data_IF_131335007436
#
_entry.id   IF_131335007436
#
_cell.length_a   1.000
_cell.length_b   1.000
_cell.length_c   1.000
_cell.angle_alpha   90.00
_cell.angle_beta   90.00
_cell.angle_gamma   90.00
#
_symmetry.space_group_name_H-M   'P 1'
#
loop_
_entity.id
_entity.type
_entity.pdbx_description
1 polymer ?
#
# COMPACT_ATOMS: atom_id res chain seq x y z
N UNK A 1 -32.53 -22.17 -6.74
CA UNK A 1 -32.92 -21.05 -5.39
C UNK A 1 -31.35 -20.13 -5.56
N UNK A 2 -31.56 -18.92 -5.14
CA UNK A 2 -30.51 -17.75 -5.33
C UNK A 2 -30.05 -18.04 -3.72
N UNK A 3 -28.68 -17.95 -4.01
CA UNK A 3 -27.39 -18.46 -2.77
C UNK A 3 -27.65 -16.90 -1.80
N UNK A 4 -28.06 -15.97 -2.32
CA UNK A 4 -28.34 -14.90 -1.64
C UNK A 4 -29.55 -14.61 -1.32
N UNK A 5 -30.39 -13.46 -0.30
CA UNK A 5 -31.09 -12.74 -0.42
C UNK A 5 -31.32 -11.23 -0.91
N UNK A 6 -29.69 -10.68 -1.23
CA UNK A 6 -29.57 -9.63 -1.86
C UNK A 6 -28.57 -9.97 -3.44
N UNK A 7 -28.83 -9.43 -4.34
CA UNK A 7 -27.83 -9.47 -5.21
C UNK A 7 -27.79 -8.10 -5.92
N UNK A 8 -26.64 -7.70 -6.23
CA UNK A 8 -26.29 -6.22 -6.90
C UNK A 8 -25.36 -6.75 -8.27
N UNK A 9 -25.36 -5.66 -9.26
CA UNK A 9 -23.78 -6.24 -10.04
C UNK A 9 -23.64 -4.59 -9.61
N UNK A 10 -22.01 -4.66 -10.14
CA UNK A 10 -21.21 -3.35 -10.40
C UNK A 10 -22.34 -2.08 -11.02
N UNK A 11 -22.45 -2.73 -12.36
CA UNK A 11 -23.46 -1.51 -13.41
C UNK A 11 -24.59 -1.32 -12.75
N UNK A 12 -25.48 -1.87 -11.86
CA UNK A 12 -26.89 -1.28 -11.35
C UNK A 12 -26.27 -0.37 -10.11
N UNK A 13 -24.81 -0.61 -9.51
CA UNK A 13 -24.33 0.37 -8.47
C UNK A 13 -23.67 1.36 -9.24
N UNK A 14 -23.28 1.73 -10.42
CA UNK A 14 -22.26 2.82 -11.05
C UNK A 14 -23.85 3.23 -11.80
N UNK A 15 -25.16 2.65 -11.80
CA UNK A 15 -25.78 3.13 -12.38
C UNK A 15 -26.87 4.37 -11.31
N UNK A 16 -26.83 4.03 -10.30
CA UNK A 16 -27.25 4.65 -8.95
C UNK A 16 -26.17 5.66 -8.74
N UNK A 17 -25.06 5.75 -8.94
CA UNK A 17 -23.85 6.33 -8.52
C UNK A 17 -23.95 7.72 -9.36
N UNK A 18 -24.29 7.27 -11.15
CA UNK A 18 -24.58 8.84 -11.62
C UNK A 18 -26.07 8.95 -11.65
N UNK A 19 -26.92 8.94 -11.13
CA UNK A 19 -28.14 9.47 -10.60
C UNK A 19 -28.06 10.11 -8.84
N UNK A 20 -26.81 9.95 -8.48
CA UNK A 20 -26.67 10.63 -7.16
C UNK A 20 -27.47 9.77 -6.11
N UNK A 21 -27.99 8.51 -6.24
CA UNK A 21 -28.63 7.88 -5.68
C UNK A 21 -28.22 7.10 -4.88
N UNK A 22 -26.99 6.44 -5.13
CA UNK A 22 -26.17 5.42 -4.07
C UNK A 22 -25.91 5.81 -2.66
N UNK A 23 -25.81 4.92 -2.38
CA UNK A 23 -25.51 4.94 -0.46
C UNK A 23 -24.28 4.46 -0.53
N UNK A 24 -23.33 5.37 0.06
CA UNK A 24 -21.80 5.16 0.01
C UNK A 24 -21.81 5.52 1.52
N UNK A 25 -21.05 4.26 2.39
CA UNK A 25 -20.21 4.69 3.79
C UNK A 25 -19.26 4.09 3.96
N UNK A 26 -17.98 4.74 4.57
CA UNK A 26 -16.79 4.10 5.06
C UNK A 26 -17.04 2.78 5.62
N UNK A 27 -15.88 1.86 5.47
CA UNK A 27 -15.87 0.88 6.77
C UNK A 27 -16.08 1.12 8.06
N UNK A 28 -15.19 2.14 8.67
CA UNK A 28 -16.25 2.28 10.08
C UNK A 28 -17.56 2.72 10.15
N UNK A 29 -18.47 3.36 9.34
CA UNK A 29 -19.50 3.65 9.64
C UNK A 29 -20.52 1.96 8.97
N UNK A 30 -20.17 1.19 8.52
CA UNK A 30 -20.54 -0.47 7.88
C UNK A 30 -20.44 -1.05 8.74
N UNK A 31 -19.38 -1.08 9.66
CA UNK A 31 -19.49 -1.75 11.14
C UNK A 31 -20.57 -1.68 12.35
N UNK A 32 -20.82 -0.56 12.60
CA UNK A 32 -22.17 0.40 13.68
C UNK A 32 -23.32 -0.32 12.50
N UNK A 33 -23.49 0.06 11.52
CA UNK A 33 -24.73 -0.44 10.70
C UNK A 33 -25.09 -2.14 10.71
N UNK A 34 -23.82 -2.89 10.34
CA UNK A 34 -23.89 -4.63 10.13
C UNK A 34 -24.33 -5.13 11.62
N UNK A 35 -23.73 -4.47 12.61
CA UNK A 35 -23.66 -4.51 14.03
C UNK A 35 -25.51 -4.19 14.34
N UNK A 36 -25.55 -3.53 13.70
CA UNK A 36 -27.39 -2.94 14.72
C UNK A 36 -28.80 -3.65 13.77
N UNK A 37 -28.11 -3.93 12.66
CA UNK A 37 -29.44 -4.55 11.47
C UNK A 37 -28.87 -5.59 10.74
N UNK A 38 -27.83 -6.07 11.01
CA UNK A 38 -27.24 -7.63 9.95
C UNK A 38 -27.07 -7.07 8.98
N UNK A 39 -26.16 -8.72 8.45
CA UNK A 39 -25.61 -8.04 7.09
C UNK A 39 -26.45 -7.99 6.17
N UNK A 40 -27.72 -8.32 6.16
CA UNK A 40 -28.70 -8.63 5.22
C UNK A 40 -29.57 -7.35 4.83
N UNK A 41 -29.94 -6.80 5.66
CA UNK A 41 -30.39 -5.53 6.31
C UNK A 41 -29.26 -4.31 5.25
N UNK A 42 -27.81 -4.30 5.69
CA UNK A 42 -26.67 -3.53 5.54
C UNK A 42 -26.93 -3.49 3.90
N UNK A 43 -26.54 -4.84 3.32
CA UNK A 43 -26.63 -4.79 1.45
C UNK A 43 -28.29 -4.70 0.96
N UNK A 44 -29.19 -4.67 1.77
CA UNK A 44 -30.52 -3.78 0.65
C UNK A 44 -30.36 -2.27 0.82
N UNK A 45 -30.00 -1.81 1.89
CA UNK A 45 -29.54 -0.19 2.01
C UNK A 45 -28.15 0.70 1.20
N UNK A 46 -26.83 -0.27 1.74
CA UNK A 46 -25.54 0.03 1.29
C UNK A 46 -25.22 -0.66 -0.04
N UNK A 47 -24.65 0.53 -1.23
CA UNK A 47 -24.15 0.27 -2.50
C UNK A 47 -22.67 -0.08 -2.36
N UNK A 48 -22.15 1.04 -1.54
CA UNK A 48 -20.86 1.01 -1.52
C UNK A 48 -20.02 1.44 -0.33
N UNK A 49 -18.81 0.45 0.28
CA UNK A 49 -18.19 0.93 1.34
C UNK A 49 -16.68 1.14 0.51
N UNK A 50 -16.59 2.43 1.68
CA UNK A 50 -15.37 2.90 1.40
C UNK A 50 -14.12 2.56 1.99
N UNK A 51 -12.76 2.40 1.62
CA UNK A 51 -11.35 1.79 2.52
C UNK A 51 -10.39 2.31 2.43
N UNK A 52 -9.21 2.55 3.66
CA UNK A 52 -8.26 2.98 3.19
C UNK A 52 -7.03 2.63 4.00
N UNK A 53 -5.80 3.01 3.05
CA UNK A 53 -4.55 3.02 4.03
C UNK A 53 -3.64 3.81 3.91
N UNK A 54 -2.57 4.17 4.72
CA UNK A 54 -1.35 5.29 4.31
C UNK A 54 -0.69 4.72 5.25
N UNK A 55 0.40 4.15 4.82
CA UNK A 55 1.43 3.20 5.38
C UNK A 55 3.43 3.43 4.50
N UNK A 56 4.24 3.18 5.06
CA UNK A 56 5.32 2.62 4.40
C UNK A 56 5.20 1.11 3.32
N UNK A 57 5.50 1.75 2.71
CA UNK A 57 5.38 0.42 1.43
C UNK A 57 6.43 0.25 0.14
N UNK A 58 7.70 -0.52 0.87
CA UNK A 58 8.58 -0.61 0.49
C UNK A 58 8.66 -0.54 -1.21
N UNK A 59 7.98 -1.98 -1.54
CA UNK A 59 7.92 -2.62 -2.74
C UNK A 59 6.95 -1.28 -3.50
N UNK A 60 6.95 0.08 -4.02
CA UNK A 60 6.84 1.04 -4.69
C UNK A 60 7.70 1.71 -5.81
N UNK A 61 7.53 2.14 -6.78
CA UNK A 61 8.36 2.46 -7.34
C UNK A 61 7.90 3.17 -8.99
N UNK A 62 8.55 3.73 -10.08
CA UNK A 62 7.97 4.54 -10.93
C UNK A 62 8.69 3.84 -12.14
N UNK A 63 8.11 3.88 -13.38
CA UNK A 63 8.36 4.06 -14.44
C UNK A 63 8.45 5.25 -15.09
N UNK A 64 9.85 6.11 -15.80
CA UNK A 64 9.87 7.27 -16.02
C UNK A 64 10.19 7.65 -17.37
N UNK A 65 9.88 8.07 -18.30
CA UNK A 65 10.46 8.26 -19.78
C UNK A 65 10.79 10.05 -19.36
N UNK A 66 12.43 10.35 -19.51
CA UNK A 66 12.59 11.40 -19.19
C UNK A 66 13.06 12.10 -20.74
N UNK A 67 12.43 11.81 -21.68
CA UNK A 67 12.44 12.25 -23.29
C UNK A 67 14.22 12.09 -23.55
N UNK A 68 14.00 12.21 -24.91
CA UNK A 68 15.21 12.24 -25.33
C UNK A 68 16.39 13.79 -25.60
N UNK A 69 17.80 13.80 -25.76
CA UNK A 69 18.32 15.03 -25.77
C UNK A 69 18.96 15.34 -27.49
N UNK A 70 19.15 16.71 -27.85
CA UNK A 70 20.17 16.19 -29.08
C UNK A 70 21.62 16.86 -29.05
N UNK A 71 22.33 15.73 -28.98
CA UNK A 71 22.32 14.87 -29.95
C UNK A 71 21.23 13.82 -29.22
N UNK A 72 20.71 12.61 -29.45
CA UNK A 72 20.01 11.65 -29.20
C UNK A 72 21.08 10.88 -28.02
N UNK A 73 20.36 10.22 -26.82
CA UNK A 73 21.00 9.48 -26.25
C UNK A 73 20.12 8.13 -25.82
N UNK A 74 21.15 7.23 -25.57
CA UNK A 74 20.51 5.76 -25.24
C UNK A 74 21.45 5.28 -23.63
N UNK A 75 20.65 5.80 -22.73
CA UNK A 75 21.12 5.99 -21.16
C UNK A 75 21.24 4.36 -20.72
N UNK A 76 22.72 4.35 -20.59
CA UNK A 76 22.91 2.41 -19.99
C UNK A 76 23.08 2.64 -18.46
N UNK A 77 23.21 4.16 -18.03
CA UNK A 77 23.19 4.43 -16.45
C UNK A 77 22.54 5.65 -15.80
N UNK A 78 21.61 6.05 -15.41
CA UNK A 78 20.76 7.04 -15.02
C UNK A 78 20.71 7.51 -13.10
N UNK A 79 20.82 8.65 -13.10
CA UNK A 79 20.33 9.38 -11.59
C UNK A 79 19.51 10.34 -11.61
N UNK A 80 18.99 10.49 -10.30
CA UNK A 80 17.88 11.59 -10.44
C UNK A 80 18.19 11.98 -8.90
N UNK A 81 18.98 13.14 -8.62
CA UNK A 81 19.13 13.61 -7.19
C UNK A 81 20.30 12.76 -6.63
N UNK A 82 21.02 12.11 -7.68
CA UNK A 82 22.03 11.06 -7.19
C UNK A 82 21.59 9.53 -6.81
N UNK A 83 20.83 9.63 -6.89
CA UNK A 83 19.49 8.19 -6.54
C UNK A 83 19.77 7.50 -7.59
N UNK A 84 20.03 6.15 -8.03
CA UNK A 84 20.54 5.51 -8.90
C UNK A 84 18.98 4.66 -9.62
N UNK A 85 18.60 4.62 -11.24
CA UNK A 85 17.74 4.50 -11.40
C UNK A 85 18.01 3.34 -12.48
N UNK A 86 17.31 2.34 -12.58
CA UNK A 86 17.46 1.00 -12.88
C UNK A 86 17.16 1.68 -15.06
N UNK A 87 17.93 1.97 -15.92
CA UNK A 87 18.01 2.11 -17.29
C UNK A 87 18.05 0.45 -17.90
N UNK A 88 17.92 0.29 -19.06
CA UNK A 88 18.12 -0.94 -19.97
C UNK A 88 16.64 -1.43 -20.21
N UNK A 89 15.98 -0.46 -19.98
CA UNK A 89 14.35 -1.03 -20.18
C UNK A 89 14.50 -0.20 -21.80
N UNK A 90 15.14 0.52 -21.95
CA UNK A 90 15.21 1.42 -23.74
C UNK A 90 16.22 2.46 -23.68
N UNK A 91 15.73 3.26 -24.40
CA UNK A 91 16.88 4.68 -24.44
C UNK A 91 16.93 5.70 -23.47
N UNK A 92 15.90 5.82 -23.02
CA UNK A 92 15.50 6.89 -22.12
C UNK A 92 14.38 7.09 -20.89
N UNK A 93 14.00 5.37 -20.83
CA UNK A 93 12.77 4.76 -20.07
C UNK A 93 13.66 3.79 -19.11
N UNK A 94 13.30 4.43 -17.54
CA UNK A 94 13.82 3.87 -16.55
C UNK A 94 13.18 3.19 -15.68
N UNK A 95 13.52 2.84 -14.37
CA UNK A 95 12.43 2.48 -13.15
C UNK A 95 13.32 2.86 -12.14
N UNK A 96 12.62 3.99 -11.20
CA UNK A 96 13.36 4.02 -9.60
C UNK A 96 12.66 3.18 -8.59
N UNK A 97 13.43 2.89 -7.83
CA UNK A 97 12.69 1.87 -6.77
C UNK A 97 12.55 2.88 -5.69
N UNK A 98 11.63 2.93 -5.11
CA UNK A 98 11.46 3.60 -3.70
C UNK A 98 12.42 3.44 -2.79
N UNK A 99 12.94 2.43 -2.35
CA UNK A 99 13.80 1.96 -1.37
C UNK A 99 15.52 2.06 -2.01
N UNK A 100 15.82 2.12 -3.27
CA UNK A 100 17.31 3.03 -3.64
C UNK A 100 17.58 4.04 -3.07
N UNK A 101 18.89 3.77 -2.14
CA UNK A 101 19.35 5.27 -1.65
C UNK A 101 19.82 5.55 -2.83
N UNK A 102 19.99 7.25 -2.28
CA UNK A 102 21.64 8.11 -2.93
C UNK A 102 22.53 7.29 -3.34
N UNK A 103 23.12 7.55 -4.52
CA UNK A 103 24.55 6.37 -4.81
C UNK A 103 25.63 7.08 -3.55
N UNK A 104 25.87 8.00 -2.74
CA UNK A 104 27.14 8.82 -1.71
C UNK A 104 26.51 8.53 0.10
N UNK A 105 24.96 7.92 -0.07
CA UNK A 105 24.64 7.43 0.82
C UNK A 105 25.49 6.66 1.85
N UNK A 106 26.05 6.88 3.04
CA UNK A 106 26.75 5.87 4.12
C UNK A 106 26.61 4.40 4.30
N UNK A 107 24.61 4.50 4.46
CA UNK A 107 24.05 3.47 4.38
C UNK A 107 24.64 2.98 5.81
N UNK A 108 24.63 1.75 6.60
CA UNK A 108 24.81 1.39 7.93
C UNK A 108 26.39 1.49 8.02
N UNK A 109 27.61 1.69 6.96
CA UNK A 109 28.84 2.21 7.52
C UNK A 109 28.94 2.59 9.11
N UNK A 110 28.19 3.82 9.20
CA UNK A 110 27.89 4.26 11.16
C UNK A 110 26.65 3.97 11.32
N UNK A 111 26.44 3.01 12.09
CA UNK A 111 25.11 2.07 12.25
C UNK A 111 24.62 3.07 13.82
N UNK A 112 23.52 3.02 13.36
CA UNK A 112 22.62 3.08 12.03
C UNK A 112 22.77 3.73 11.24
N UNK A 113 22.55 3.33 10.17
CA UNK A 113 21.96 4.55 9.04
C UNK A 113 20.88 5.40 9.06
N UNK A 114 21.19 6.71 8.39
CA UNK A 114 20.14 7.43 8.26
C UNK A 114 19.23 7.39 7.13
N UNK A 115 19.67 7.15 6.32
CA UNK A 115 19.03 6.97 4.75
C UNK A 115 18.17 8.47 4.51
N UNK A 116 18.63 9.35 4.67
CA UNK A 116 17.87 10.18 4.16
C UNK A 116 17.43 11.13 3.49
N UNK A 117 17.46 10.17 1.99
CA UNK A 117 17.33 10.48 0.47
C UNK A 117 17.31 9.86 -0.12
N UNK A 118 16.82 9.14 -0.97
CA UNK A 118 16.22 7.83 -2.31
C UNK A 118 15.56 8.07 -2.43
N UNK A 119 14.85 6.47 -3.98
CA UNK A 119 13.90 7.06 -4.64
C UNK A 119 12.87 7.23 -4.11
N UNK A 120 12.16 6.87 -2.97
CA UNK A 120 11.07 7.19 -2.63
C UNK A 120 10.67 8.80 -2.06
N UNK A 121 11.99 9.22 -2.00
CA UNK A 121 12.34 11.01 -1.79
C UNK A 121 12.19 11.98 -3.47
N UNK A 122 12.82 10.83 -4.61
CA UNK A 122 12.37 11.48 -5.47
C UNK A 122 11.16 11.77 -6.22
N UNK A 123 10.55 10.70 -6.00
CA UNK A 123 8.97 10.44 -6.49
C UNK A 123 8.52 11.34 -6.06
N UNK A 124 8.80 11.76 -4.25
CA UNK A 124 7.93 13.00 -4.21
C UNK A 124 8.15 14.14 -4.42
N UNK A 125 9.70 14.75 -4.52
CA UNK A 125 9.80 15.69 -4.70
C UNK A 125 9.37 16.15 -6.35
N UNK A 126 9.15 14.51 -7.73
CA UNK A 126 8.64 15.30 -8.81
C UNK A 126 7.30 14.93 -8.45
N UNK A 127 6.40 14.70 -7.72
CA UNK A 127 5.26 15.04 -7.91
C UNK A 127 4.72 16.20 -7.15
N UNK A 128 5.81 16.87 -6.33
CA UNK A 128 5.14 17.90 -5.70
C UNK A 128 6.01 18.97 -6.60
N UNK A 129 6.71 18.68 -7.87
CA UNK A 129 7.07 19.60 -8.81
C UNK A 129 7.97 20.30 -8.86
N UNK A 130 8.73 19.82 -7.82
CA UNK A 130 10.21 20.21 -7.15
C UNK A 130 11.42 20.06 -8.60
N UNK A 131 12.14 20.17 -8.50
CA UNK A 131 13.50 20.05 -9.64
C UNK A 131 14.32 18.93 -8.94
N UNK A 132 14.62 18.34 -9.81
CA UNK A 132 15.33 17.05 -9.99
C UNK A 132 16.33 17.10 -10.98
N UNK A 133 17.50 16.91 -10.79
CA UNK A 133 19.24 16.54 -11.20
C UNK A 133 18.90 15.24 -11.73
N UNK A 134 18.84 15.00 -12.81
CA UNK A 134 19.17 14.11 -13.91
C UNK A 134 20.26 13.91 -14.59
N UNK A 135 20.99 12.68 -13.92
CA UNK A 135 22.15 12.27 -14.54
C UNK A 135 22.20 10.88 -15.47
N UNK A 136 22.71 10.89 -17.19
CA UNK A 136 22.67 9.98 -17.57
C UNK A 136 24.10 9.57 -18.34
N UNK A 137 24.56 8.26 -18.29
CA UNK A 137 25.45 8.14 -19.08
C UNK A 137 24.98 6.92 -20.11
N UNK A 138 26.21 6.52 -21.16
CA UNK A 138 25.95 6.07 -22.21
C UNK A 138 26.97 5.55 -23.26
N UNK A 139 26.73 4.17 -23.85
CA UNK A 139 27.85 3.94 -24.99
C UNK A 139 28.27 4.95 -26.09
N UNK A 140 27.25 5.39 -26.44
CA UNK A 140 26.92 6.18 -28.03
C UNK A 140 26.74 5.17 -28.93
N UNK A 141 25.81 5.67 -29.83
CA UNK A 141 25.73 4.52 -31.22
C UNK A 141 25.33 5.34 -32.18
N UNK A 142 25.33 4.96 -33.27
CA UNK A 142 25.35 5.91 -34.82
C UNK A 142 23.77 6.41 -34.50
N UNK A 143 22.64 5.93 -33.79
CA UNK A 143 21.21 6.45 -33.93
C UNK A 143 21.18 7.31 -32.68
N UNK A 144 22.32 7.18 -31.84
CA UNK A 144 22.11 8.02 -30.10
C UNK A 144 23.51 7.90 -29.87
N UNK A 145 24.19 9.22 -30.58
CA UNK A 145 25.29 9.04 -29.95
C UNK A 145 25.97 10.12 -29.08
N UNK A 146 24.79 10.55 -28.21
CA UNK A 146 25.06 11.47 -27.07
C UNK A 146 25.82 10.21 -25.91
N UNK A 147 26.67 10.51 -25.00
CA UNK A 147 27.25 9.36 -24.11
C UNK A 147 27.11 10.09 -23.21
N UNK A 148 26.83 10.94 -22.97
CA UNK A 148 26.39 11.63 -21.33
C UNK A 148 24.99 12.73 -21.93
N UNK A 149 24.57 13.03 -20.44
CA UNK A 149 23.14 14.01 -20.08
C UNK A 149 23.53 14.34 -19.19
N UNK A 150 23.06 15.39 -18.61
CA UNK A 150 22.80 16.21 -17.55
C UNK A 150 22.39 17.14 -17.67
N UNK A 151 20.86 17.88 -16.61
CA UNK A 151 19.59 18.44 -16.56
C UNK A 151 18.79 18.37 -15.31
N UNK A 152 18.23 19.31 -15.33
CA UNK A 152 17.27 19.49 -13.96
C UNK A 152 15.36 19.32 -14.99
N UNK A 153 15.57 18.68 -14.68
CA UNK A 153 13.67 18.49 -14.79
C UNK A 153 12.49 18.18 -13.76
N UNK A 154 11.65 18.47 -13.90
CA UNK A 154 10.36 18.58 -13.18
C UNK A 154 9.38 17.51 -13.48
N UNK A 155 8.32 16.93 -13.11
CA UNK A 155 7.51 15.91 -13.35
C UNK A 155 6.55 16.32 -14.64
N UNK A 156 6.46 18.03 -14.76
CA UNK A 156 6.01 18.51 -15.83
C UNK A 156 6.50 18.35 -17.09
N UNK A 157 8.10 18.37 -17.52
CA UNK A 157 9.05 17.90 -18.20
C UNK A 157 8.78 16.43 -18.76
N UNK A 158 9.00 15.62 -17.87
CA UNK A 158 8.33 14.09 -17.80
C UNK A 158 7.61 13.51 -19.49
N UNK A 159 8.04 13.28 -20.20
CA UNK A 159 7.08 12.74 -21.32
C UNK A 159 6.03 11.74 -20.67
N UNK A 160 6.39 10.94 -19.62
CA UNK A 160 5.60 9.81 -19.22
C UNK A 160 6.30 9.69 -17.73
N UNK A 161 5.28 9.30 -16.44
CA UNK A 161 5.81 9.11 -15.37
C UNK A 161 4.57 8.32 -14.60
N UNK A 162 5.09 6.86 -14.35
CA UNK A 162 3.67 5.90 -13.94
C UNK A 162 4.32 5.15 -12.40
N UNK A 163 3.22 5.54 -11.60
CA UNK A 163 3.23 4.67 -10.68
C UNK A 163 3.29 3.35 -10.92
N UNK A 164 4.13 1.86 -10.53
CA UNK A 164 4.27 0.79 -10.76
C UNK A 164 4.56 0.09 -9.65
N UNK A 165 3.79 -0.55 -8.77
CA UNK A 165 3.81 -1.40 -7.53
C UNK A 165 3.62 -2.62 -7.82
N UNK A 166 4.97 -3.04 -7.78
CA UNK A 166 4.93 -4.75 -7.68
C UNK A 166 3.98 -5.44 -6.48
N UNK A 167 4.44 -4.54 -5.18
CA UNK A 167 3.77 -4.89 -4.01
C UNK A 167 3.26 -3.86 -2.93
N UNK A 168 1.81 -3.89 -2.41
CA UNK A 168 0.92 -2.78 -1.82
C UNK A 168 0.05 -3.53 -1.05
N UNK A 169 -0.30 -2.75 0.09
CA UNK A 169 -1.72 -2.81 0.52
C UNK A 169 -1.83 -4.48 1.32
N UNK A 170 -1.00 -5.20 1.84
CA UNK A 170 -1.00 -6.33 3.00
C UNK A 170 -2.37 -6.54 3.52
N UNK A 171 -2.70 -7.69 3.13
CA UNK A 171 -3.52 -8.35 3.81
C UNK A 171 -3.07 -8.94 5.11
N UNK A 172 -3.25 -7.98 6.25
CA UNK A 172 -2.47 -8.47 7.73
C UNK A 172 -1.15 -8.30 7.66
N UNK A 173 -0.77 -8.56 9.08
CA UNK A 173 0.43 -8.22 9.08
C UNK A 173 0.99 -8.43 10.21
N UNK A 174 2.55 -8.42 10.89
CA UNK A 174 3.28 -9.14 12.28
C UNK A 174 2.60 -8.15 13.09
N UNK A 175 2.64 -8.44 14.44
CA UNK A 175 3.36 -7.16 15.25
C UNK A 175 4.98 -7.20 15.86
N UNK A 176 5.71 -6.72 15.37
CA UNK A 176 6.87 -6.42 15.95
C UNK A 176 7.46 -6.14 17.49
N UNK A 177 8.19 -7.14 18.11
CA UNK A 177 8.84 -7.29 19.54
C UNK A 177 10.46 -7.51 19.18
N UNK A 178 11.48 -6.78 20.19
CA UNK A 178 12.37 -7.88 20.01
C UNK A 178 13.10 -8.11 21.70
N UNK A 179 12.85 -9.52 21.19
CA UNK A 179 13.83 -10.33 22.63
C UNK A 179 15.08 -10.10 23.19
N UNK A 180 15.58 -9.82 21.98
CA UNK A 180 17.15 -9.53 22.81
C UNK A 180 17.65 -8.65 23.38
N UNK A 181 19.25 -8.65 23.81
CA UNK A 181 19.50 -7.79 24.79
C UNK A 181 19.59 -6.30 24.03
N UNK A 182 19.64 -5.99 22.82
CA UNK A 182 20.05 -4.49 22.55
C UNK A 182 19.12 -4.23 21.44
N UNK A 183 19.00 -2.61 20.73
CA UNK A 183 18.46 -2.48 20.32
C UNK A 183 18.58 -2.65 18.83
N UNK A 184 17.34 -3.27 17.99
CA UNK A 184 17.54 -3.15 16.67
C UNK A 184 16.62 -2.41 16.01
N UNK A 185 17.53 -2.06 14.47
CA UNK A 185 16.33 -0.99 13.38
C UNK A 185 16.25 -2.20 12.63
N UNK A 186 14.51 -1.79 12.75
CA UNK A 186 13.93 -2.94 11.31
C UNK A 186 13.18 -1.97 10.36
N UNK A 187 12.25 -2.70 9.01
CA UNK A 187 11.60 -2.08 8.75
C UNK A 187 10.20 -1.70 9.35
N UNK A 188 10.04 -2.51 10.71
CA UNK A 188 8.95 -2.04 11.80
C UNK A 188 9.47 -1.10 12.81
N UNK A 189 10.75 -0.04 12.08
CA UNK A 189 11.35 0.98 12.98
C UNK A 189 12.01 -0.05 14.19
N UNK A 190 12.42 1.60 14.84
CA UNK A 190 13.41 0.82 16.35
C UNK A 190 12.41 -0.17 16.84
N UNK A 191 12.77 -0.62 17.33
CA UNK A 191 12.59 -2.35 18.68
C UNK A 191 13.30 -1.98 19.23
N UNK A 192 12.75 -1.81 20.78
CA UNK A 192 14.20 -2.09 21.92
C UNK A 192 13.74 -3.08 23.14
N UNK A 193 15.05 -3.27 23.69
CA UNK A 193 15.51 -4.80 23.79
C UNK A 193 14.64 -5.06 25.09
N UNK A 194 14.57 -6.33 24.95
CA UNK A 194 13.48 -6.57 25.72
C UNK A 194 11.93 -6.72 25.95
N UNK A 195 11.53 -6.84 24.42
CA UNK A 195 10.38 -6.36 24.76
C UNK A 195 10.14 -5.37 25.11
N UNK A 196 10.75 -3.95 24.87
CA UNK A 196 10.82 -2.76 25.60
C UNK A 196 9.60 -1.78 24.38
N UNK A 197 9.01 -2.01 23.40
CA UNK A 197 7.84 -2.12 22.81
C UNK A 197 7.92 -2.90 21.65
N UNK A 198 6.61 -3.10 20.77
CA UNK A 198 5.94 -3.34 19.89
C UNK A 198 5.25 -2.58 18.86
N UNK A 199 5.91 -2.67 17.43
CA UNK A 199 5.18 -1.99 16.21
C UNK A 199 4.70 -2.89 15.11
N UNK A 200 3.45 -2.31 15.30
CA UNK A 200 2.41 -3.02 14.27
C UNK A 200 2.08 -2.25 13.39
N UNK A 201 1.62 -2.54 11.67
CA UNK A 201 1.21 -2.33 10.71
C UNK A 201 0.13 -2.33 10.25
N UNK A 202 -0.66 -2.05 9.32
CA UNK A 202 -1.96 -1.96 8.71
C UNK A 202 -3.07 -0.77 9.53
N UNK A 203 -3.96 0.00 8.58
CA UNK A 203 -5.30 0.63 8.99
C UNK A 203 -6.42 -0.52 10.07
N UNK A 204 -5.94 -1.79 10.01
CA UNK A 204 -7.25 -3.06 10.41
C UNK A 204 -8.24 -2.54 10.36
N UNK A 205 -9.50 -1.94 10.90
CA UNK A 205 -11.26 -2.01 10.27
C UNK A 205 -11.12 -1.68 8.95
N UNK A 206 -10.41 -0.40 8.77
CA UNK A 206 -10.22 0.43 7.45
C UNK A 206 -9.45 -0.36 6.19
N UNK A 207 -8.83 -1.48 6.46
CA UNK A 207 -7.95 -2.05 5.30
C UNK A 207 -8.67 -2.34 4.66
N UNK A 208 -8.37 -1.86 2.98
CA UNK A 208 -8.68 -2.63 1.80
C UNK A 208 -9.39 -4.43 1.68
N UNK A 209 -7.90 -4.92 2.25
CA UNK A 209 -8.20 -6.45 2.16
C UNK A 209 -9.00 -7.29 3.00
N UNK A 210 -8.76 -6.33 4.11
CA UNK A 210 -9.32 -6.64 5.70
C UNK A 210 -10.64 -7.11 5.35
N UNK A 211 -11.74 -6.11 4.34
CA UNK A 211 -12.46 -5.92 4.19
C UNK A 211 -13.41 -6.52 2.71
N UNK A 212 -12.41 -7.30 1.85
CA UNK A 212 -12.61 -7.81 1.21
C UNK A 212 -11.53 -9.33 1.40
N UNK A 213 -11.70 -9.92 2.55
CA UNK A 213 -10.94 -10.90 3.12
C UNK A 213 -10.40 -12.25 1.95
N UNK A 214 -11.58 -12.57 1.29
CA UNK A 214 -11.66 -13.65 0.10
C UNK A 214 -10.88 -13.21 -1.61
N UNK A 215 -10.83 -11.67 -1.44
CA UNK A 215 -11.02 -11.05 -3.40
C UNK A 215 -11.74 -11.12 -3.91
N UNK A 216 -13.44 -11.43 -3.61
CA UNK A 216 -14.48 -11.32 -4.16
C UNK A 216 -14.95 -10.33 -5.03
N UNK A 217 -14.36 -8.83 -4.62
CA UNK A 217 -14.90 -7.97 -5.62
C UNK A 217 -13.29 -7.32 -5.89
N UNK A 218 -12.11 -7.45 -5.57
CA UNK A 218 -10.90 -6.67 -5.95
C UNK A 218 -10.38 -7.84 -6.80
N UNK A 219 -9.95 -6.86 -8.32
CA UNK A 219 -8.87 -8.11 -9.22
C UNK A 219 -8.63 -6.94 -9.76
N UNK A 220 -8.00 -7.77 -10.91
CA UNK A 220 -7.35 -7.26 -12.18
C UNK A 220 -8.41 -5.69 -12.70
N UNK A 221 -7.97 -4.51 -12.73
CA UNK A 221 -8.88 -3.51 -13.54
C UNK A 221 -9.54 -3.00 -12.27
N UNK A 222 -9.67 -3.20 -11.16
CA UNK A 222 -10.37 -2.46 -9.70
C UNK A 222 -10.09 -1.31 -10.25
N UNK A 223 -10.79 -0.17 -10.33
CA UNK A 223 -10.54 1.42 -9.64
C UNK A 223 -10.42 1.96 -8.43
N UNK A 224 -8.98 2.24 -7.61
CA UNK A 224 -9.08 2.86 -6.66
C UNK A 224 -8.35 4.43 -6.24
N UNK A 225 -8.38 4.49 -5.70
CA UNK A 225 -7.33 6.10 -4.64
C UNK A 225 -6.60 5.43 -5.21
N UNK A 226 -5.33 6.08 -5.88
CA UNK A 226 -4.02 5.83 -5.59
C UNK A 226 -3.28 7.03 -5.58
N UNK A 227 -2.29 7.73 -4.26
CA UNK A 227 -1.59 8.98 -4.55
C UNK A 227 -2.56 9.89 -4.36
N UNK A 228 -3.53 9.97 -4.54
CA UNK A 228 -4.46 11.30 -4.42
C UNK A 228 -4.91 11.57 -5.70
N UNK A 229 -4.66 10.47 -6.40
CA UNK A 229 -5.75 10.27 -7.69
C UNK A 229 -6.45 8.77 -8.16
N UNK A 230 -7.16 9.15 -9.63
CA UNK A 230 -7.40 7.47 -9.22
C UNK A 230 -6.24 6.27 -10.26
N UNK A 231 -6.00 5.29 -9.40
CA UNK A 231 -5.43 4.73 -9.83
C UNK A 231 -5.82 2.75 -10.29
N UNK A 232 -5.37 2.16 -10.44
CA UNK A 232 -5.92 0.80 -10.61
C UNK A 232 -4.72 -0.32 -10.35
N UNK A 233 -5.62 -1.67 -9.98
CA UNK A 233 -5.13 -2.63 -9.14
C UNK A 233 -4.90 -3.23 -10.49
N UNK A 234 -3.86 -4.25 -10.57
CA UNK A 234 -3.24 -4.75 -11.99
C UNK A 234 -2.69 -6.44 -11.90
N UNK A 235 -2.95 -6.82 -11.02
CA UNK A 235 -2.97 -8.02 -10.19
C UNK A 235 -2.49 -8.14 -8.87
N UNK A 236 -1.82 -9.30 -8.54
CA UNK A 236 -1.60 -9.90 -7.14
C UNK A 236 -0.51 -9.24 -7.01
N UNK A 237 -0.12 -8.90 -5.82
CA UNK A 237 1.23 -8.26 -5.50
C UNK A 237 2.17 -9.28 -4.89
N UNK A 238 3.58 -9.08 -5.43
CA UNK A 238 4.47 -10.48 -5.75
C UNK A 238 5.28 -10.99 -4.09
N UNK A 239 4.46 -10.59 -2.97
CA UNK A 239 3.94 -11.69 -2.01
C UNK A 239 2.47 -11.75 -1.61
N UNK A 240 1.72 -12.16 -2.31
CA UNK A 240 0.35 -12.06 -2.44
C UNK A 240 0.48 -13.73 -1.63
N UNK A 241 -0.60 -13.79 -0.51
CA UNK A 241 -0.47 -15.00 -0.16
C UNK A 241 -1.49 -15.74 0.49
N UNK A 242 -2.47 -16.29 -0.79
CA UNK A 242 -3.90 -16.34 0.03
C UNK A 242 -4.36 -17.42 1.09
N UNK A 243 -3.24 -18.66 1.06
CA UNK A 243 -3.66 -19.57 1.50
C UNK A 243 -3.04 -19.53 3.20
N UNK A 244 -3.07 -18.72 4.30
CA UNK A 244 -2.71 -18.32 5.44
C UNK A 244 -4.47 -18.81 6.42
N UNK A 245 -4.05 -19.14 7.56
CA UNK A 245 -5.24 -19.41 8.33
C UNK A 245 -6.08 -18.35 8.76
N UNK A 246 -7.04 -18.64 8.81
CA UNK A 246 -8.16 -17.76 8.92
C UNK A 246 -9.08 -17.72 10.02
N UNK A 247 -9.43 -16.82 10.69
CA UNK A 247 -10.70 -16.66 12.02
C UNK A 247 -11.94 -16.82 11.02
N UNK A 248 -12.86 -18.02 11.94
CA UNK A 248 -14.56 -18.02 11.35
C UNK A 248 -14.69 -16.90 10.40
N UNK A 249 -14.76 -15.41 10.81
CA UNK A 249 -14.73 -14.62 9.85
C UNK A 249 -14.44 -14.68 8.45
N UNK A 250 -13.59 -15.30 8.12
CA UNK A 250 -12.42 -15.26 7.65
C UNK A 250 -11.85 -14.40 7.19
N UNK A 251 -11.07 -13.46 8.62
CA UNK A 251 -10.08 -12.71 8.52
C UNK A 251 -8.93 -13.46 8.37
N UNK A 252 -7.53 -12.96 7.96
CA UNK A 252 -6.38 -13.93 7.90
C UNK A 252 -5.73 -13.82 9.11
N UNK A 253 -4.90 -14.76 10.01
CA UNK A 253 -4.55 -14.47 11.73
C UNK A 253 -2.83 -13.42 10.95
N UNK A 254 -2.23 -13.91 10.24
CA UNK A 254 -0.84 -13.86 9.64
C UNK A 254 -1.12 -12.90 8.15
N UNK A 255 -0.09 -12.49 8.03
CA UNK A 255 0.53 -11.60 6.84
C UNK A 255 -0.33 -12.76 5.03
N UNK A 256 -0.69 -11.97 4.45
CA UNK A 256 -1.66 -13.09 3.62
C UNK A 256 -2.02 -12.28 1.78
N UNK A 257 -2.58 -11.99 1.55
CA UNK A 257 -2.77 -11.23 0.28
C UNK A 257 -2.02 -10.00 -0.14
N UNK A 258 -1.26 -9.51 -0.91
CA UNK A 258 -1.05 -8.13 -1.20
C UNK A 258 -1.33 -7.89 -2.79
N UNK A 259 -1.75 -6.64 -3.06
CA UNK A 259 -2.22 -5.74 -4.80
C UNK A 259 -0.63 -5.37 -5.27
N UNK A 260 -0.84 -5.77 -6.15
CA UNK A 260 -0.02 -4.67 -7.47
C UNK A 260 -1.03 -3.61 -7.99
N UNK A 261 -0.18 -2.36 -7.99
CA UNK A 261 -0.59 -1.25 -8.19
C UNK A 261 0.01 0.01 -9.55
N UNK A 262 -1.02 0.50 -10.21
CA UNK A 262 -0.09 1.35 -11.42
C UNK A 262 -1.43 2.76 -10.81
N UNK A 263 -0.69 3.74 -11.29
CA UNK A 263 -1.38 4.76 -11.86
C UNK A 263 -0.33 6.25 -12.31
N UNK A 264 -1.02 6.97 -12.90
CA UNK A 264 -0.77 8.35 -12.89
C UNK A 264 0.07 9.38 -12.26
N UNK A 265 1.79 9.49 -11.94
CA UNK A 265 2.17 9.96 -11.00
C UNK A 265 1.73 11.71 -11.41
N UNK A 266 1.81 12.44 -12.50
CA UNK A 266 1.38 13.18 -13.23
C UNK A 266 0.09 14.16 -12.78
N UNK A 267 -1.30 13.52 -12.27
CA UNK A 267 -2.10 13.49 -11.56
C UNK A 267 -2.08 12.89 -9.71
N UNK A 268 -1.21 13.11 -9.52
CA UNK A 268 -1.13 12.51 -8.06
C UNK A 268 -0.34 13.51 -7.39
N UNK A 269 -1.03 13.87 -6.16
CA UNK A 269 -0.68 15.08 -4.78
C UNK A 269 0.19 14.00 -3.80
N UNK A 270 1.48 15.08 -3.59
CA UNK A 270 2.79 14.85 -2.74
C UNK A 270 1.95 14.30 -1.05
N UNK A 271 0.91 14.83 -1.07
CA UNK A 271 0.18 14.59 0.38
C UNK A 271 0.13 12.52 0.64
N UNK A 272 0.16 12.41 -0.45
CA UNK A 272 0.03 11.06 -0.73
C UNK A 272 1.05 9.85 -1.26
N UNK A 273 1.91 10.33 -1.21
CA UNK A 273 3.64 10.14 -1.74
C UNK A 273 3.94 10.77 -1.00
N UNK A 274 5.03 10.10 0.23
CA UNK A 274 5.89 10.59 0.67
C UNK A 274 6.76 9.81 1.01
N UNK A 275 8.20 10.37 0.92
CA UNK A 275 9.51 9.69 1.25
C UNK A 275 9.58 9.13 2.56
N UNK A 276 9.99 8.36 2.82
CA UNK A 276 10.08 7.96 3.96
C UNK A 276 11.44 7.63 3.95
N UNK A 277 12.54 8.01 5.77
CA UNK A 277 13.83 7.35 6.34
C UNK A 277 13.50 6.40 7.34
N UNK A 278 13.78 5.47 7.17
CA UNK A 278 13.43 4.09 8.24
C UNK A 278 14.97 3.87 8.87
N UNK A 279 15.55 4.81 9.71
CA UNK A 279 16.93 4.24 10.38
C UNK A 279 17.20 2.77 11.03
N UNK A 280 18.45 2.65 10.29
CA UNK A 280 18.98 1.42 10.16
C UNK A 280 18.61 0.55 9.03
N UNK A 281 17.13 0.77 8.76
CA UNK A 281 16.97 -0.45 7.42
C UNK A 281 16.96 0.22 6.19
N UNK A 282 16.23 1.47 6.16
CA UNK A 282 16.25 1.98 4.35
C UNK A 282 15.86 3.52 4.66
N UNK A 283 15.49 4.03 2.90
CA UNK A 283 14.52 4.75 2.65
C UNK A 283 13.35 4.12 2.18
N UNK A 284 12.12 4.88 2.13
CA UNK A 284 10.85 4.02 1.54
C UNK A 284 10.05 5.26 0.73
N UNK A 285 8.89 4.82 0.47
CA UNK A 285 7.48 5.56 0.33
C UNK A 285 6.19 5.00 0.72
N UNK A 286 5.94 6.16 1.60
CA UNK A 286 4.53 5.78 2.25
C UNK A 286 3.60 6.33 0.83
N UNK A 287 2.56 5.19 0.88
CA UNK A 287 1.85 5.61 -0.02
C UNK A 287 0.07 5.64 0.65
N UNK A 288 -0.55 6.51 0.18
CA UNK A 288 -1.72 6.45 0.39
C UNK A 288 -2.83 6.15 -0.62
N UNK A 289 -3.79 4.28 -0.46
CA UNK A 289 -4.64 3.72 -1.70
C UNK A 289 -5.76 3.59 -0.28
N UNK A 290 -6.97 3.72 -1.23
CA UNK A 290 -8.41 3.64 -0.99
C UNK A 290 -8.91 2.68 -1.88
N UNK A 291 -9.93 1.65 -1.45
CA UNK A 291 -10.50 0.85 -2.68
C UNK A 291 -11.97 0.89 -2.18
N UNK A 292 -12.52 1.06 -2.98
CA UNK A 292 -14.60 0.87 -2.66
C UNK A 292 -14.42 -0.12 -2.84
N UNK A 293 -15.49 -1.11 -1.72
CA UNK A 293 -15.72 -2.47 -1.92
C UNK A 293 -17.26 -2.05 -1.98
N UNK A 294 -17.76 -3.21 -3.75
CA UNK A 294 -19.45 -2.67 -4.41
C UNK A 294 -19.87 -3.91 -3.23
N UNK A 295 -20.98 -3.81 -2.81
CA UNK A 295 -22.07 -4.41 -1.75
C UNK A 295 -22.88 -5.02 -2.70
N UNK A 296 -22.35 -6.12 -3.30
CA UNK A 296 -23.16 -7.02 -4.30
C UNK A 296 -23.83 -7.91 -3.35
N UNK A 297 -24.11 -8.44 -2.37
CA UNK A 297 -24.79 -9.14 -1.54
C UNK A 297 -24.27 -8.98 0.00
N UNK A 298 -25.38 -9.68 1.00
CA UNK A 298 -25.27 -9.92 2.36
C UNK A 298 -24.19 -10.40 3.05
N UNK A 299 -23.49 -11.16 2.18
CA UNK A 299 -22.02 -12.41 2.48
C UNK A 299 -20.77 -10.75 2.45
N UNK A 300 -20.55 -10.03 1.05
CA UNK A 300 -20.16 -8.83 1.64
C UNK A 300 -20.40 -7.75 2.79
N UNK A 301 -21.32 -7.70 2.65
CA UNK A 301 -21.60 -6.63 3.51
C UNK A 301 -21.30 -6.94 4.93
N UNK A 302 -21.56 -8.43 5.64
CA UNK A 302 -20.94 -8.82 6.07
C UNK A 302 -19.69 -8.65 6.21
N UNK A 303 -18.63 -9.21 5.52
CA UNK A 303 -16.93 -8.90 5.62
C UNK A 303 -16.50 -7.48 5.58
N UNK A 304 -17.20 -6.39 5.05
CA UNK A 304 -17.19 -5.13 5.16
C UNK A 304 -17.36 -4.32 6.74
N UNK A 305 -18.03 -5.67 7.74
CA UNK A 305 -18.50 -5.30 8.59
C UNK A 305 -17.59 -5.59 9.93
N UNK A 306 -16.22 -5.97 9.53
CA UNK A 306 -15.46 -6.29 10.21
C UNK A 306 -14.68 -5.09 11.06
N UNK A 307 -14.73 -5.45 12.64
CA UNK A 307 -14.09 -4.35 13.94
C UNK A 307 -12.11 -5.02 14.07
N UNK A 308 -12.07 -3.80 14.71
CA UNK A 308 -10.84 -4.39 14.68
C UNK A 308 -10.16 -5.43 16.50
N UNK A 309 -11.82 -5.36 16.89
CA UNK A 309 -11.68 -6.39 17.88
C UNK A 309 -11.76 -7.97 17.38
N UNK A 310 -11.71 -7.94 15.75
CA UNK A 310 -12.10 -9.12 15.13
C UNK A 310 -10.82 -9.64 14.31
N UNK A 311 -10.02 -8.56 14.00
CA UNK A 311 -8.60 -8.62 13.37
C UNK A 311 -7.57 -8.88 14.13
N UNK A 312 -7.02 -10.28 14.24
CA UNK A 312 -5.92 -10.92 14.85
C UNK A 312 -4.86 -10.42 14.30
N UNK A 313 -3.26 -10.98 14.84
CA UNK A 313 -2.40 -10.65 14.20
C UNK A 313 -1.14 -12.07 15.42
N UNK A 314 -0.13 -12.17 14.99
CA UNK A 314 0.98 -12.63 15.74
C UNK A 314 1.91 -11.80 16.30
N UNK A 315 2.26 -11.50 17.15
CA UNK A 315 3.44 -11.30 17.83
C UNK A 315 4.78 -12.12 17.57
N UNK A 316 5.75 -11.06 16.97
CA UNK A 316 7.33 -11.86 16.55
C UNK A 316 7.84 -11.65 17.09
N UNK A 317 9.26 -12.22 17.30
CA UNK A 317 10.44 -12.06 17.16
C UNK A 317 11.49 -11.05 16.26
N UNK A 318 11.93 -10.33 15.94
CA UNK A 318 12.49 -9.68 15.27
C UNK A 318 14.08 -9.93 15.56
N UNK A 319 13.90 -9.99 16.88
CA UNK A 319 15.80 -10.13 17.23
C UNK A 319 16.22 -11.31 16.79
N UNK A 320 15.50 -12.69 16.90
CA UNK A 320 16.34 -13.61 16.45
C UNK A 320 15.23 -14.76 15.80
N UNK A 321 13.88 -14.93 15.94
CA UNK A 321 12.84 -15.41 15.22
C UNK A 321 13.10 -14.78 13.66
N UNK A 322 12.20 -13.72 13.19
CA UNK A 322 12.06 -13.64 12.44
C UNK A 322 13.29 -13.44 11.21
N UNK A 323 14.82 -13.11 11.69
CA UNK A 323 15.99 -12.91 10.59
C UNK A 323 16.23 -14.54 10.31
N UNK A 324 15.97 -15.14 11.11
CA UNK A 324 16.70 -16.81 10.94
C UNK A 324 15.52 -17.27 10.61
N UNK A 325 14.08 -17.06 9.85
CA UNK A 325 13.10 -18.02 9.08
C UNK A 325 12.88 -18.59 10.44
N UNK A 326 12.24 -18.77 11.69
CA UNK A 326 12.05 -19.09 13.21
C UNK A 326 10.58 -19.16 13.32
N UNK A 327 9.20 -20.04 12.97
CA UNK A 327 8.35 -19.96 12.55
C UNK A 327 7.14 -19.68 13.82
N UNK A 328 8.10 -18.90 15.12
CA UNK A 328 7.64 -18.87 16.53
C UNK A 328 6.93 -17.84 16.46
N UNK A 329 5.07 -17.57 16.99
CA UNK A 329 4.46 -17.02 17.42
C UNK A 329 4.86 -16.55 19.20
N UNK A 330 4.92 -15.22 19.44
CA UNK A 330 4.83 -14.91 21.36
C UNK A 330 3.62 -14.76 21.46
N UNK A 331 2.58 -14.62 20.73
CA UNK A 331 1.46 -14.61 21.19
C UNK A 331 0.54 -13.99 19.76
N UNK A 332 -1.29 -13.78 20.53
CA UNK A 332 -1.91 -13.28 19.49
C UNK A 332 -2.52 -12.25 19.91
N UNK A 333 -2.77 -11.34 19.13
CA UNK A 333 -3.45 -10.33 19.52
C UNK A 333 -4.18 -9.56 18.82
N UNK A 334 -5.48 -8.47 19.32
CA UNK A 334 -6.26 -7.79 17.91
C UNK A 334 -5.82 -6.34 18.00
N UNK A 335 -6.16 -5.64 16.35
CA UNK A 335 -6.45 -4.84 16.47
C UNK A 335 -6.72 -3.41 17.56
N UNK A 336 -7.53 -3.89 18.26
CA UNK A 336 -8.34 -3.33 19.20
C UNK A 336 -7.35 -3.19 20.47
N UNK A 337 -6.67 -4.47 20.65
CA UNK A 337 -5.54 -4.11 21.49
C UNK A 337 -4.38 -3.50 21.24
N UNK A 338 -4.17 -3.60 20.35
CA UNK A 338 -2.95 -3.03 19.48
C UNK A 338 -3.27 -1.36 19.42
N UNK A 339 -4.16 -0.68 19.39
CA UNK A 339 -4.90 0.40 19.32
C UNK A 339 -4.97 0.81 20.32
N UNK A 340 -4.99 0.27 21.31
CA UNK A 340 -5.45 0.78 22.80
C UNK A 340 -4.11 1.54 23.44
N UNK A 341 -2.58 1.12 22.62
CA UNK A 341 -0.99 1.67 23.03
C UNK A 341 -0.17 1.06 23.82
N UNK A 342 -1.33 -0.40 24.44
CA UNK A 342 0.05 -1.45 25.19
C UNK A 342 -0.94 -2.63 24.73
N UNK A 343 0.28 -3.71 24.78
CA UNK A 343 -0.38 -5.43 24.94
C UNK A 343 0.50 -5.84 26.19
N UNK A 344 -0.39 -7.17 25.85
CA UNK A 344 0.56 -7.87 26.97
C UNK A 344 1.50 -8.92 26.19
N UNK A 345 2.88 -9.30 26.62
CA UNK A 345 3.53 -10.11 26.19
C UNK A 345 4.00 -10.79 27.18
N UNK A 346 3.77 -12.25 27.11
CA UNK A 346 4.78 -13.14 28.10
C UNK A 346 4.39 -12.62 29.79
N UNK A 347 3.02 -12.14 30.03
CA UNK A 347 3.02 -11.38 31.04
C UNK A 347 3.48 -9.99 31.58
N UNK A 348 3.96 -9.51 30.70
CA UNK A 348 4.56 -7.84 30.35
C UNK A 348 4.00 -7.14 29.54
N UNK A 349 3.53 -5.83 30.27
CA UNK A 349 2.87 -4.88 29.18
C UNK A 349 3.91 -4.17 28.55
N UNK A 350 3.53 -4.48 27.04
CA UNK A 350 4.61 -3.62 26.27
C UNK A 350 3.75 -2.76 25.55
N UNK A 351 4.07 -1.28 25.15
CA UNK A 351 3.53 -0.44 24.63
C UNK A 351 3.99 -0.75 23.37
N UNK A 352 2.59 -0.20 22.74
CA UNK A 352 2.30 -0.87 21.02
C UNK A 352 2.40 0.56 19.92
N UNK A 353 2.85 0.97 18.90
CA UNK A 353 2.66 1.84 18.15
C UNK A 353 2.42 1.11 16.49
N UNK A 354 1.77 2.25 16.11
CA UNK A 354 1.54 2.00 14.50
C UNK A 354 2.55 2.36 13.62
N UNK A 355 2.92 1.64 12.53
CA UNK A 355 3.59 2.56 11.16
C UNK A 355 2.49 3.17 10.33
N UNK A 356 1.28 2.34 10.52
CA UNK A 356 0.45 2.84 9.33
C UNK A 356 -0.40 4.14 9.85
N UNK A 357 -0.22 5.06 9.55
CA UNK A 357 -1.72 6.30 9.74
C UNK A 357 -2.83 6.26 9.79
N UNK A 358 -3.39 5.79 10.84
CA UNK A 358 -4.98 5.32 10.56
C UNK A 358 -5.58 6.71 10.38
N UNK A 359 -5.45 8.12 11.30
CA UNK A 359 -6.03 9.34 10.61
C UNK A 359 -6.05 9.42 9.28
N UNK A 360 -4.61 9.16 8.53
CA UNK A 360 -4.90 9.31 6.67
C UNK A 360 -5.62 8.57 6.56
N UNK A 361 -5.53 7.40 7.00
CA UNK A 361 -6.57 6.00 6.59
C UNK A 361 -7.84 6.52 6.43
N UNK A 362 -8.71 6.91 7.09
CA UNK A 362 -9.82 7.62 7.40
C UNK A 362 -9.63 8.76 6.49
N UNK A 363 -8.99 9.98 6.28
CA UNK A 363 -9.03 10.51 5.14
C UNK A 363 -8.82 10.57 3.87
N UNK A 364 -8.55 9.69 3.83
CA UNK A 364 -8.47 8.52 2.20
C UNK A 364 -9.91 7.87 1.80
N UNK A 365 -10.23 7.17 2.94
CA UNK A 365 -11.73 6.62 3.08
C UNK A 365 -12.91 7.63 2.88
N UNK A 366 -12.71 8.77 3.32
CA UNK A 366 -13.69 9.96 3.38
C UNK A 366 -13.89 10.79 1.84
N UNK A 367 -12.60 10.58 1.52
CA UNK A 367 -12.23 11.39 0.37
C UNK A 367 -12.40 10.75 -1.18
N UNK A 368 -12.68 9.34 -0.83
CA UNK A 368 -13.32 8.29 -1.63
C UNK A 368 -14.17 8.17 -1.85
N UNK A 369 -15.49 8.21 -0.36
CA UNK A 369 -16.71 8.75 -0.29
C UNK A 369 -17.58 9.60 -1.01
N UNK A 370 -16.37 10.91 -0.89
CA UNK A 370 -16.72 11.97 -1.33
C UNK A 370 -17.06 12.04 -3.50
N UNK A 371 -15.63 11.49 -3.73
CA UNK A 371 -15.50 11.29 -5.35
C UNK A 371 -16.62 10.46 -5.66
N UNK A 372 -17.03 9.64 -4.89
CA UNK A 372 -18.16 8.47 -5.89
C UNK A 372 -19.67 9.04 -5.30
N UNK A 373 -19.73 9.86 -4.44
CA UNK A 373 -21.10 10.64 -3.92
C UNK A 373 -21.09 12.27 -4.63
N UNK A 374 -20.14 12.70 -4.95
CA UNK A 374 -19.78 13.42 -6.72
C UNK A 374 -19.74 13.40 -7.73
N UNK A 375 -20.20 12.08 -8.43
CA UNK A 375 -20.19 11.26 -9.37
C UNK A 375 -18.28 11.14 -10.35
N UNK A 376 -17.62 11.46 -9.65
CA UNK A 376 -16.29 11.68 -10.32
C UNK A 376 -15.63 10.73 -9.73
N UNK A 377 -16.28 9.42 -9.42
CA UNK A 377 -15.81 8.30 -9.60
C UNK A 377 -16.58 7.23 -9.61
N UNK A 378 -16.40 6.33 -11.00
CA UNK A 378 -17.51 5.23 -10.91
C UNK A 378 -16.86 3.90 -10.60
N UNK A 379 -17.12 2.85 -9.60
CA UNK A 379 -16.54 1.83 -9.91
C UNK A 379 -15.97 0.74 -10.92
N UNK A 380 -14.64 0.37 -10.69
CA UNK A 380 -14.06 -0.73 -11.76
C UNK A 380 -14.70 -1.78 -11.40
N UNK A 381 -14.85 -2.50 -12.82
CA UNK A 381 -15.45 -4.08 -12.46
C UNK A 381 -13.95 -4.92 -13.01
N UNK A 382 -13.98 -5.89 -12.04
CA UNK A 382 -12.78 -6.66 -12.23
C UNK A 382 -12.51 -7.52 -13.35
N UNK A 383 -11.96 -7.01 -14.45
CA UNK A 383 -11.37 -8.36 -15.79
C UNK A 383 -11.29 -9.79 -15.48
N UNK A 384 -10.76 -10.04 -14.28
CA UNK A 384 -10.21 -11.41 -13.57
C UNK A 384 -9.57 -11.39 -12.09
N UNK A 385 -10.39 -12.16 -11.45
CA UNK A 385 -10.01 -12.19 -9.71
C UNK A 385 -9.02 -12.22 -9.98
N UNK A 386 -8.38 -11.96 -8.34
CA UNK A 386 -7.16 -12.21 -7.84
C UNK A 386 -7.31 -13.73 -6.80
N UNK A 387 -6.05 -14.20 -7.29
CA UNK A 387 -5.81 -15.76 -6.83
C UNK A 387 -6.13 -15.89 -5.29
N UNK A 388 -7.24 -16.72 -5.00
CA UNK A 388 -7.92 -16.70 -3.77
C UNK A 388 -7.97 -18.28 -3.00
N UNK A 389 -7.98 -18.33 -2.03
CA UNK A 389 -8.34 -20.06 -1.01
C UNK A 389 -9.13 -20.80 -1.66
N UNK A 390 -9.98 -20.28 -2.95
CA UNK A 390 -11.02 -21.33 -3.44
C UNK A 390 -10.60 -21.42 -4.44
N UNK A 391 -9.53 -20.96 -5.17
CA UNK A 391 -9.02 -20.61 -6.81
C UNK A 391 -7.81 -20.83 -7.39
N UNK A 392 -7.51 -22.39 -6.94
CA UNK A 392 -6.85 -23.16 -7.89
C UNK A 392 -7.30 -23.37 -9.56
#
# INVERSE_FOLDING_TARGET
MSKYQVTKTIQEINAKIRQGKAVILTAEEMISLVKKKGPVAAAKKVDVVTTGTFSPMCSSGAFLNFGQSVPTIKASRVWLNGVPAYAGLAAVDIYVGATEPAEDDPLNKVYPGEFKYGGGHVIQDLVAGQKVQLRAQAYGTDCYPSRKLEKEVTLRDLPNAILVSPRNCYQNYNCAINLSNRTIYTYMGTLRPRAGNANYATSGQLSPLMNDPYYKTIGLGTRIFLGGAQGYIIGPGTQHNPDVSRTAGGVPQKAAGTLMVMGDLKEMIPRWLVGVSIQGYGCSLAVGIGVPIPILNEEIANYTGVSDEEIFTQVVDYGYDYPNGVPKAHGEVSYAQLKSGSIVVKGKEVPAAPLSSYPRAKEIAETLKRWIAEEKFLLGEPQSPIPGVHGK
#
